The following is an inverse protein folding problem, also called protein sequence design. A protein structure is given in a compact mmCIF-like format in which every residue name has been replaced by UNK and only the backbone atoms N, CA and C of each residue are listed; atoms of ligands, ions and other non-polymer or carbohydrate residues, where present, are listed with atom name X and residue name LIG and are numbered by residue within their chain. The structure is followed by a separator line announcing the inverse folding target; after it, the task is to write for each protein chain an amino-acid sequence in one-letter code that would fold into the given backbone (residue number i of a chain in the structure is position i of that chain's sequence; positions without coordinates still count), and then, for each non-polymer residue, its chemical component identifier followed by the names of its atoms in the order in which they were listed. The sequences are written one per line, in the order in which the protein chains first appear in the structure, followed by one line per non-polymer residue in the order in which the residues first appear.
data_IF_658068756165
#
_entry.id   IF_658068756165
#
_cell.length_a   1.000
_cell.length_b   1.000
_cell.length_c   1.000
_cell.angle_alpha   90.00
_cell.angle_beta   90.00
_cell.angle_gamma   90.00
#
_symmetry.space_group_name_H-M   'P 1'
#
loop_
_entity.id
_entity.type
_entity.pdbx_description
1 polymer ?
#
# COMPACT_ATOMS: atom_id res chain seq x y z
N UNK A 1 9.79 -17.48 -10.32
CA UNK A 1 9.73 -16.08 -10.12
C UNK A 1 9.34 -14.44 -11.21
N UNK A 2 10.27 -15.09 -12.55
CA UNK A 2 10.06 -15.01 -14.01
C UNK A 2 8.85 -14.20 -14.26
N UNK A 3 7.83 -15.81 -14.00
CA UNK A 3 6.37 -15.18 -14.31
C UNK A 3 6.04 -14.18 -13.63
N UNK A 4 6.57 -13.96 -12.30
CA UNK A 4 6.20 -11.93 -11.88
C UNK A 4 6.12 -10.79 -12.20
N UNK A 5 7.86 -11.16 -13.00
CA UNK A 5 8.27 -9.81 -13.50
C UNK A 5 7.59 -9.30 -14.61
N UNK A 6 7.48 -10.78 -15.54
CA UNK A 6 6.45 -10.97 -16.91
C UNK A 6 5.47 -10.14 -16.39
N UNK A 7 4.91 -10.24 -15.23
CA UNK A 7 3.36 -9.78 -15.19
C UNK A 7 3.57 -8.44 -14.85
N UNK A 8 4.49 -7.88 -13.94
CA UNK A 8 4.88 -6.47 -13.82
C UNK A 8 5.14 -5.46 -14.86
N UNK A 9 6.22 -6.43 -15.71
CA UNK A 9 5.97 -5.41 -17.24
C UNK A 9 5.05 -5.85 -18.11
N UNK A 10 4.33 -6.32 -18.25
CA UNK A 10 3.00 -6.36 -18.32
C UNK A 10 2.43 -5.21 -18.10
N UNK A 11 2.21 -4.93 -17.05
CA UNK A 11 1.28 -3.62 -16.57
C UNK A 11 1.73 -2.10 -16.65
N UNK A 12 2.82 -2.39 -16.45
CA UNK A 12 3.59 -0.89 -17.20
C UNK A 12 3.94 -0.87 -18.18
N UNK A 13 3.52 -1.94 -19.30
CA UNK A 13 3.99 -1.76 -20.56
C UNK A 13 2.45 -1.19 -21.30
N UNK A 14 1.45 -2.21 -21.12
CA UNK A 14 0.03 -2.63 -21.36
C UNK A 14 -0.71 -1.58 -21.13
N UNK A 15 -0.86 -1.28 -19.43
CA UNK A 15 -1.16 -1.05 -18.52
C UNK A 15 -2.36 0.51 -19.07
N UNK A 16 -2.92 0.52 -18.19
CA UNK A 16 -3.87 2.36 -18.40
C UNK A 16 -3.89 2.88 -17.33
N UNK A 17 -3.73 4.01 -16.91
CA UNK A 17 -3.84 4.89 -15.89
C UNK A 17 -5.45 4.62 -15.59
N UNK A 18 -5.30 4.52 -14.17
CA UNK A 18 -6.67 4.85 -13.49
C UNK A 18 -6.77 5.47 -12.45
N UNK A 19 -7.99 6.23 -11.94
CA UNK A 19 -8.15 6.68 -10.60
C UNK A 19 -8.39 5.22 -9.62
N UNK A 20 -8.47 5.06 -8.14
CA UNK A 20 -8.65 4.32 -7.73
C UNK A 20 -9.12 5.43 -6.46
N UNK A 21 -9.97 4.45 -5.30
CA UNK A 21 -10.88 4.65 -4.27
C UNK A 21 -9.98 5.38 -3.26
N UNK A 22 -8.48 5.17 -3.03
CA UNK A 22 -7.52 5.76 -2.17
C UNK A 22 -7.11 7.61 -2.84
N UNK A 23 -7.58 7.41 -4.03
CA UNK A 23 -7.01 8.47 -4.40
C UNK A 23 -5.63 8.70 -5.05
N UNK A 24 -4.94 7.98 -4.83
CA UNK A 24 -3.43 7.34 -5.19
C UNK A 24 -3.22 7.53 -6.99
N UNK A 25 -3.83 6.77 -7.64
CA UNK A 25 -4.03 6.54 -9.02
C UNK A 25 -3.19 5.62 -9.33
N UNK A 26 -3.27 4.36 -10.13
CA UNK A 26 -2.59 3.49 -10.37
C UNK A 26 -2.41 3.30 -12.37
N UNK A 27 -1.95 2.54 -12.39
CA UNK A 27 -1.45 1.95 -13.99
C UNK A 27 -1.83 0.27 -14.02
N UNK A 28 -2.93 0.33 -14.82
CA UNK A 28 -4.24 -1.16 -14.32
C UNK A 28 -4.12 -2.18 -15.61
N UNK A 29 -3.76 -2.97 -15.64
CA UNK A 29 -4.09 -4.06 -16.48
C UNK A 29 -4.99 -5.42 -16.09
N UNK A 30 -6.35 -5.19 -16.98
CA UNK A 30 -7.56 -5.81 -16.74
C UNK A 30 -7.55 -7.38 -17.31
N UNK A 31 -7.19 -8.52 -16.67
CA UNK A 31 -6.92 -9.97 -16.83
C UNK A 31 -5.23 -10.25 -17.05
N UNK A 32 -5.26 -10.78 -16.27
CA UNK A 32 -3.46 -11.47 -16.49
C UNK A 32 -3.79 -12.73 -15.82
N UNK A 33 -2.80 -13.92 -16.33
CA UNK A 33 -2.87 -15.41 -14.99
C UNK A 33 -1.16 -15.57 -15.57
N UNK A 34 -0.91 -16.32 -14.63
CA UNK A 34 0.46 -17.09 -14.25
C UNK A 34 0.29 -18.38 -13.77
N UNK A 35 1.63 -18.82 -14.09
CA UNK A 35 1.40 -20.85 -13.53
C UNK A 35 2.53 -20.76 -12.66
N UNK A 36 2.35 -21.35 -11.82
CA UNK A 36 3.89 -21.61 -10.74
C UNK A 36 4.39 -23.26 -10.72
N UNK A 37 4.96 -23.49 -11.36
CA UNK A 37 5.21 -25.13 -11.03
C UNK A 37 5.44 -25.45 -10.09
N UNK A 38 5.11 -26.31 -8.67
CA UNK A 38 5.85 -26.20 -7.44
C UNK A 38 7.29 -27.23 -6.92
N UNK A 39 6.92 -27.73 -8.18
CA UNK A 39 7.98 -29.05 -8.42
C UNK A 39 9.18 -28.30 -8.65
N UNK A 40 9.33 -26.72 -9.41
CA UNK A 40 10.22 -25.85 -9.45
C UNK A 40 11.11 -25.44 -8.51
N UNK A 41 10.18 -25.37 -7.44
CA UNK A 41 10.78 -24.94 -6.03
C UNK A 41 9.09 -23.83 -5.40
N UNK A 42 9.60 -23.88 -4.10
CA UNK A 42 8.19 -22.87 -3.51
C UNK A 42 8.49 -21.34 -4.14
N UNK A 43 7.35 -21.06 -4.55
CA UNK A 43 7.32 -19.75 -5.35
C UNK A 43 7.10 -18.25 -4.11
N UNK A 44 8.32 -18.31 -3.71
CA UNK A 44 8.42 -17.03 -2.80
C UNK A 44 9.59 -16.36 -4.00
N UNK A 45 8.60 -14.68 -3.66
CA UNK A 45 9.29 -13.78 -4.13
C UNK A 45 10.98 -13.39 -4.35
N UNK A 46 11.96 -13.63 -4.94
CA UNK A 46 13.27 -13.42 -4.41
C UNK A 46 14.16 -12.29 -4.87
N UNK A 47 13.71 -11.07 -5.64
CA UNK A 47 13.97 -9.63 -5.74
C UNK A 47 13.75 -8.99 -5.02
N UNK A 48 13.08 -9.54 -3.89
CA UNK A 48 12.92 -8.49 -2.19
C UNK A 48 12.34 -9.63 -1.68
N UNK A 49 12.81 -9.30 -0.45
CA UNK A 49 12.71 -9.87 0.88
C UNK A 49 11.05 -9.72 1.25
N UNK A 50 10.42 -11.22 1.12
CA UNK A 50 8.94 -11.24 2.05
C UNK A 50 9.24 -11.59 3.87
N UNK A 51 8.29 -10.85 4.06
CA UNK A 51 7.80 -11.10 5.52
C UNK A 51 7.54 -12.64 5.74
N UNK A 52 7.87 -13.81 5.56
CA UNK A 52 7.71 -15.43 5.50
C UNK A 52 6.17 -15.50 6.47
N UNK A 53 6.76 -14.91 7.71
CA UNK A 53 6.20 -15.03 9.19
C UNK A 53 4.74 -14.34 8.78
N UNK A 54 4.75 -13.61 8.70
CA UNK A 54 3.25 -13.26 8.21
C UNK A 54 2.50 -13.86 7.35
N UNK A 55 3.03 -14.45 6.30
CA UNK A 55 2.41 -14.99 4.82
C UNK A 55 1.28 -16.20 5.84
N UNK A 56 2.43 -17.09 6.42
CA UNK A 56 2.16 -18.33 7.16
C UNK A 56 0.59 -17.94 8.32
N UNK A 57 1.16 -17.11 9.38
CA UNK A 57 0.10 -16.85 10.20
C UNK A 57 -1.23 -16.15 9.83
N UNK A 58 -1.17 -15.36 8.52
CA UNK A 58 -2.39 -15.75 8.07
C UNK A 58 -3.27 -16.57 7.36
N UNK A 59 -2.47 -17.50 7.10
CA UNK A 59 -3.05 -18.42 6.59
C UNK A 59 -3.53 -19.33 7.00
N UNK A 60 -2.97 -19.74 8.57
CA UNK A 60 -3.56 -20.58 9.60
C UNK A 60 -4.61 -19.55 10.29
N UNK A 61 -4.95 -18.62 10.43
CA UNK A 61 -5.89 -17.61 11.00
C UNK A 61 -6.75 -17.74 9.93
N UNK A 62 -6.41 -17.97 8.45
CA UNK A 62 -8.01 -17.95 7.79
C UNK A 62 -8.94 -19.57 7.98
N UNK A 63 -7.72 -20.29 8.09
CA UNK A 63 -8.49 -21.85 8.05
C UNK A 63 -8.87 -22.24 9.65
N UNK A 64 -8.28 -21.26 10.72
CA UNK A 64 -8.97 -21.45 12.30
C UNK A 64 -10.88 -21.06 11.75
N UNK A 65 -11.26 -20.16 10.50
CA UNK A 65 -12.10 -18.99 10.29
C UNK A 65 -12.19 -17.88 11.87
N UNK A 66 -11.11 -17.50 12.35
CA UNK A 66 -10.75 -16.35 12.90
C UNK A 66 -11.31 -15.26 11.97
N UNK A 67 -11.70 -14.19 12.86
CA UNK A 67 -12.11 -12.92 11.70
C UNK A 67 -10.90 -11.19 12.66
N UNK A 68 -11.01 -11.88 14.14
CA UNK A 68 -10.09 -11.05 15.02
C UNK A 68 -8.74 -10.93 15.01
N UNK A 69 -8.16 -9.80 15.02
CA UNK A 69 -6.60 -9.85 14.68
C UNK A 69 -5.67 -10.07 15.89
N UNK A 70 -6.46 -10.59 17.17
CA UNK A 70 -5.57 -10.82 18.38
C UNK A 70 -4.97 -12.17 18.11
N UNK A 71 -5.12 -13.18 17.18
CA UNK A 71 -4.03 -14.39 17.29
C UNK A 71 -3.23 -13.35 16.78
N UNK A 72 -3.11 -12.86 15.15
CA UNK A 72 -2.11 -12.20 14.32
C UNK A 72 -1.05 -10.99 15.21
N UNK A 73 -1.72 -10.29 16.14
CA UNK A 73 -0.82 -9.60 17.05
C UNK A 73 -0.11 -10.22 18.03
N UNK A 74 -0.46 -11.48 18.50
CA UNK A 74 -0.19 -12.28 19.65
C UNK A 74 1.55 -12.96 19.10
N UNK A 75 1.63 -13.31 17.58
CA UNK A 75 2.24 -14.14 16.98
C UNK A 75 3.60 -12.61 15.95
N UNK A 76 2.79 -11.39 16.56
CA UNK A 76 3.82 -10.33 15.87
C UNK A 76 3.53 -10.04 14.63
N UNK A 77 2.35 -10.17 13.84
CA UNK A 77 2.04 -10.17 12.68
C UNK A 77 0.80 -9.05 12.67
N UNK A 78 0.91 -7.85 11.83
CA UNK A 78 0.01 -6.28 12.09
C UNK A 78 -0.37 -6.00 10.58
N UNK A 79 -0.42 -6.93 9.55
CA UNK A 79 -0.66 -6.82 7.98
C UNK A 79 -2.47 -6.64 7.75
N UNK A 80 -3.31 -6.61 8.96
CA UNK A 80 -4.70 -6.30 9.31
C UNK A 80 -4.78 -5.20 9.75
N UNK A 81 -4.02 -4.31 10.79
CA UNK A 81 -4.36 -3.20 12.07
C UNK A 81 -4.85 -2.35 11.27
N UNK A 82 -4.78 -1.71 9.77
CA UNK A 82 -5.01 -0.56 9.43
C UNK A 82 -6.77 -0.91 8.95
N UNK A 83 -7.48 -1.66 9.21
CA UNK A 83 -8.76 -2.49 8.79
C UNK A 83 -9.44 -3.02 9.70
N UNK A 84 -9.31 -3.39 10.68
CA UNK A 84 -9.76 -3.53 12.08
C UNK A 84 -9.85 -2.41 12.56
N UNK A 85 -11.42 -3.05 13.03
CA UNK A 85 -12.21 -1.76 14.52
C UNK A 85 -11.41 -1.77 15.90
N UNK A 86 -11.86 -0.86 16.65
CA UNK A 86 -11.31 -1.03 18.09
C UNK A 86 -11.57 -1.87 18.80
N UNK A 87 -11.71 -2.81 18.42
CA UNK A 87 -12.50 -4.26 19.05
C UNK A 87 -11.16 -5.30 18.41
N UNK A 88 -10.47 -4.71 17.24
CA UNK A 88 -10.10 -5.70 16.66
C UNK A 88 -10.47 -6.81 15.17
N UNK A 89 -11.59 -6.63 15.09
CA UNK A 89 -12.77 -7.20 14.24
C UNK A 89 -12.69 -6.91 13.06
N UNK A 90 -12.62 -7.63 11.38
CA UNK A 90 -12.73 -7.04 9.93
C UNK A 90 -14.23 -7.25 9.72
N UNK A 91 -15.27 -7.89 10.75
CA UNK A 91 -16.77 -8.62 10.09
C UNK A 91 -16.07 -9.70 9.66
N UNK A 92 -17.07 -10.26 8.53
CA UNK A 92 -16.95 -11.60 7.98
C UNK A 92 -16.28 -12.13 6.91
N UNK A 93 -14.98 -11.71 7.10
CA UNK A 93 -14.09 -11.58 5.81
C UNK A 93 -13.74 -13.30 5.60
N UNK A 94 -12.31 -13.16 4.95
CA UNK A 94 -12.36 -14.72 4.34
C UNK A 94 -12.44 -16.47 5.45
N UNK A 95 -11.66 -15.68 6.60
CA UNK A 95 -12.09 -17.09 7.21
C UNK A 95 -13.25 -17.61 8.13
N UNK A 96 -14.03 -16.12 8.05
CA UNK A 96 -15.59 -16.60 8.24
C UNK A 96 -16.37 -17.24 7.45
N UNK A 97 -16.10 -16.88 5.57
CA UNK A 97 -16.51 -16.87 4.72
C UNK A 97 -15.50 -18.62 4.45
N UNK A 98 -15.11 -19.10 4.46
CA UNK A 98 -13.88 -20.29 4.47
C UNK A 98 -14.69 -21.37 5.34
N UNK A 99 -14.98 -21.23 6.69
CA UNK A 99 -15.43 -22.06 7.65
C UNK A 99 -16.92 -21.98 7.83
N UNK A 100 -17.62 -20.64 7.77
CA UNK A 100 -18.82 -20.61 7.71
C UNK A 100 -19.55 -20.28 6.30
N UNK A 101 -19.74 -20.41 5.31
CA UNK A 101 -20.65 -19.73 4.44
C UNK A 101 -22.01 -19.77 4.38
N UNK A 102 -22.41 -18.99 5.40
CA UNK A 102 -23.64 -19.26 5.62
C UNK A 102 -23.98 -20.60 6.12
N UNK A 103 -23.79 -21.47 6.98
CA UNK A 103 -23.67 -22.32 7.13
C UNK A 103 -22.60 -23.32 6.71
N UNK A 104 -22.02 -23.42 6.41
CA UNK A 104 -21.16 -24.19 5.76
C UNK A 104 -19.65 -24.30 5.43
N UNK A 105 -18.79 -24.92 6.05
CA UNK A 105 -17.54 -25.30 6.17
C UNK A 105 -17.01 -25.99 4.83
N UNK A 106 -16.79 -24.90 3.89
CA UNK A 106 -16.43 -25.25 2.12
C UNK A 106 -14.90 -25.69 2.56
N UNK A 107 -13.89 -25.77 3.47
CA UNK A 107 -12.60 -26.32 3.61
C UNK A 107 -13.09 -27.67 4.05
N UNK A 108 -13.50 -27.86 4.88
CA UNK A 108 -14.11 -29.42 5.13
C UNK A 108 -14.60 -30.03 4.48
N UNK A 109 -15.98 -29.51 3.67
CA UNK A 109 -16.38 -29.78 2.51
C UNK A 109 -15.38 -30.23 1.57
N UNK A 110 -14.25 -29.03 0.87
CA UNK A 110 -13.42 -29.63 0.17
C UNK A 110 -12.13 -31.42 0.27
N UNK A 111 -11.67 -30.88 1.45
CA UNK A 111 -10.70 -31.93 1.79
C UNK A 111 -11.78 -33.42 1.89
N UNK A 112 -12.96 -33.12 2.17
CA UNK A 112 -13.67 -34.55 2.31
C UNK A 112 -14.34 -35.30 1.00
N UNK A 113 -14.63 -34.09 0.21
CA UNK A 113 -14.88 -34.23 -1.30
C UNK A 113 -13.62 -34.55 -2.37
N UNK A 114 -12.17 -34.21 -2.13
CA UNK A 114 -10.73 -34.25 -2.52
C UNK A 114 -10.93 -36.19 -2.12
N UNK A 115 -10.87 -36.68 -1.18
CA UNK A 115 -10.66 -37.93 -0.54
C UNK A 115 -11.78 -39.06 -1.72
N UNK A 116 -13.07 -38.49 -1.46
CA UNK A 116 -14.29 -39.56 -2.10
C UNK A 116 -14.31 -38.99 -3.92
N UNK A 117 -13.93 -38.35 -4.29
CA UNK A 117 -14.32 -37.63 -5.43
C UNK A 117 -13.51 -36.81 -6.51
N UNK A 118 -12.01 -37.31 -6.75
CA UNK A 118 -10.94 -36.32 -6.75
C UNK A 118 -10.62 -35.70 -7.95
N UNK A 119 -11.53 -36.54 -9.00
CA UNK A 119 -12.11 -35.77 -10.23
C UNK A 119 -13.10 -34.84 -10.16
N UNK A 120 -13.30 -34.65 -9.81
CA UNK A 120 -14.61 -33.35 -9.01
C UNK A 120 -14.37 -32.34 -9.91
N UNK A 121 -15.30 -31.28 -10.75
CA UNK A 121 -14.95 -29.88 -11.13
C UNK A 121 -15.11 -29.50 -10.31
N UNK A 122 -16.15 -29.31 -9.32
CA UNK A 122 -16.54 -28.76 -8.55
C UNK A 122 -15.63 -28.53 -7.27
N UNK A 123 -14.59 -28.76 -7.00
CA UNK A 123 -13.92 -28.75 -5.99
C UNK A 123 -13.31 -27.12 -5.78
N UNK A 124 -14.15 -26.15 -4.89
CA UNK A 124 -14.28 -24.94 -5.15
C UNK A 124 -14.77 -24.32 -3.84
N UNK A 125 -13.61 -23.04 -3.33
CA UNK A 125 -14.07 -22.49 -2.11
C UNK A 125 -14.50 -21.15 -2.74
N UNK A 126 -15.23 -20.50 -2.36
CA UNK A 126 -15.49 -18.52 -2.62
C UNK A 126 -15.38 -17.98 -1.37
N UNK A 127 -14.64 -16.60 -1.27
CA UNK A 127 -14.30 -15.65 -0.14
C UNK A 127 -15.76 -14.60 -0.45
N UNK A 128 -15.96 -14.28 -1.99
CA UNK A 128 -17.13 -13.71 -2.64
C UNK A 128 -18.60 -14.25 -2.17
N UNK A 129 -19.29 -13.43 -1.00
CA UNK A 129 -20.81 -13.95 -0.33
C UNK A 129 -21.32 -12.07 -0.39
N UNK A 130 -21.91 -12.06 -1.32
CA UNK A 130 -22.48 -10.99 -1.65
C UNK A 130 -23.62 -10.15 -0.63
N UNK A 131 -24.12 -10.90 0.16
CA UNK A 131 -25.07 -10.70 1.19
C UNK A 131 -24.27 -9.98 2.47
N UNK A 132 -23.07 -10.39 3.05
CA UNK A 132 -21.83 -10.37 3.73
C UNK A 132 -20.79 -8.99 3.36
N UNK A 133 -20.53 -8.98 1.90
CA UNK A 133 -19.79 -8.12 1.84
C UNK A 133 -19.54 -6.67 2.16
N UNK A 134 -20.83 -6.08 2.20
CA UNK A 134 -21.26 -4.53 3.18
C UNK A 134 -20.62 -4.64 4.66
N UNK A 135 -20.27 -5.97 4.71
CA UNK A 135 -20.45 -5.72 6.15
C UNK A 135 -18.80 -6.09 6.83
N UNK A 136 -18.27 -6.41 5.73
CA UNK A 136 -16.55 -6.84 6.07
C UNK A 136 -16.07 -5.44 5.70
N UNK A 137 -14.27 -5.58 6.31
CA UNK A 137 -14.01 -4.57 6.71
C UNK A 137 -13.25 -4.10 5.12
N UNK A 138 -12.89 -4.92 4.63
CA UNK A 138 -12.41 -4.68 3.31
C UNK A 138 -12.93 -6.68 2.11
N UNK A 139 -13.77 -6.06 1.58
CA UNK A 139 -14.35 -7.28 0.08
C UNK A 139 -12.70 -7.56 -0.28
N UNK A 140 -13.15 -9.08 0.10
CA UNK A 140 -12.17 -10.42 -0.59
C UNK A 140 -11.87 -10.10 -2.01
N UNK A 141 -10.22 -9.43 -2.00
CA UNK A 141 -9.42 -9.62 -3.05
C UNK A 141 -8.98 -11.01 -3.89
N UNK A 142 -8.96 -11.89 -2.99
CA UNK A 142 -8.76 -13.28 -3.35
C UNK A 142 -10.43 -13.82 -3.59
N UNK A 143 -11.31 -13.92 -4.19
CA UNK A 143 -12.91 -14.44 -4.19
C UNK A 143 -12.72 -15.62 -4.61
N UNK A 144 -12.37 -16.32 -5.23
CA UNK A 144 -12.86 -17.84 -5.60
C UNK A 144 -11.21 -18.73 -5.93
N UNK A 145 -11.19 -20.06 -5.37
CA UNK A 145 -10.16 -20.76 -5.88
C UNK A 145 -10.65 -21.80 -6.07
N UNK A 146 -10.45 -23.03 -7.06
CA UNK A 146 -10.47 -24.07 -7.27
C UNK A 146 -9.08 -24.81 -7.19
N UNK A 147 -9.21 -26.14 -7.06
CA UNK A 147 -8.54 -27.68 -7.03
C UNK A 147 -9.08 -28.40 -7.96
N UNK A 148 -7.85 -29.13 -8.48
CA UNK A 148 -7.93 -30.30 -9.76
C UNK A 148 -6.72 -31.35 -9.35
N UNK A 149 -7.01 -32.16 -8.70
CA UNK A 149 -6.46 -33.79 -9.33
C UNK A 149 -6.42 -34.23 -10.58
N UNK A 150 -4.98 -33.85 -11.03
CA UNK A 150 -4.34 -34.39 -12.52
C UNK A 150 -3.17 -35.46 -12.03
N UNK A 151 -3.18 -36.84 -13.00
CA UNK A 151 -2.12 -37.56 -13.05
C UNK A 151 -1.10 -37.67 -11.18
N UNK A 152 -1.85 -37.78 -10.16
CA UNK A 152 -1.79 -37.91 -9.08
C UNK A 152 -0.78 -36.49 -8.55
N UNK A 153 -1.64 -35.48 -8.77
CA UNK A 153 -0.82 -33.93 -8.68
C UNK A 153 -2.00 -33.32 -7.64
N UNK A 154 -1.87 -32.11 -6.71
CA UNK A 154 -2.62 -31.78 -6.99
C UNK A 154 -2.47 -30.20 -7.28
N UNK A 155 -3.36 -29.59 -7.92
CA UNK A 155 -3.41 -28.09 -8.83
C UNK A 155 -4.24 -26.89 -7.99
N UNK A 156 -4.16 -26.11 -8.17
CA UNK A 156 -4.48 -24.88 -7.26
C UNK A 156 -5.03 -23.67 -8.19
N UNK A 157 -5.97 -23.42 -8.55
CA UNK A 157 -6.09 -22.53 -9.47
C UNK A 157 -6.99 -21.18 -8.65
N UNK A 158 -6.35 -20.01 -8.48
CA UNK A 158 -7.03 -18.77 -7.68
C UNK A 158 -7.59 -17.44 -8.94
N UNK A 159 -8.97 -16.98 -8.27
CA UNK A 159 -9.00 -15.80 -9.04
C UNK A 159 -8.73 -14.86 -8.02
N UNK A 160 -8.54 -13.67 -8.54
CA UNK A 160 -8.21 -12.68 -7.46
C UNK A 160 -9.25 -11.53 -8.23
N UNK A 161 -9.65 -10.82 -7.94
CA UNK A 161 -10.66 -9.79 -8.87
C UNK A 161 -9.79 -8.62 -8.56
N UNK A 162 -8.96 -8.34 -7.83
CA UNK A 162 -8.61 -6.84 -7.57
C UNK A 162 -6.74 -7.04 -7.14
N UNK A 163 -5.40 -6.62 -7.77
CA UNK A 163 -4.24 -7.51 -7.07
C UNK A 163 -3.46 -5.95 -7.05
N UNK A 164 -2.92 -5.66 -6.01
CA UNK A 164 -1.62 -4.72 -5.95
C UNK A 164 -0.50 -5.88 -6.40
N UNK A 165 0.02 -5.19 -7.84
CA UNK A 165 1.01 -6.01 -8.12
C UNK A 165 2.26 -5.66 -7.58
N UNK A 166 2.38 -4.81 -6.85
CA UNK A 166 3.70 -4.42 -5.88
C UNK A 166 3.87 -5.21 -4.55
N UNK A 167 2.69 -4.52 -3.74
CA UNK A 167 2.69 -5.33 -2.59
C UNK A 167 1.82 -5.92 -2.12
N UNK A 168 0.56 -6.78 -2.96
CA UNK A 168 -0.16 -7.90 -1.87
C UNK A 168 0.30 -9.02 -3.22
N UNK A 169 0.43 -8.81 -4.21
CA UNK A 169 0.63 -10.02 -5.17
C UNK A 169 1.73 -10.87 -4.73
N UNK A 170 3.09 -10.74 -4.65
CA UNK A 170 3.90 -11.46 -3.80
C UNK A 170 3.55 -12.42 -2.44
N UNK A 171 2.79 -12.03 -1.59
CA UNK A 171 2.12 -12.22 -0.60
C UNK A 171 0.92 -13.15 -0.92
N UNK A 172 0.02 -13.08 -1.60
CA UNK A 172 -1.14 -13.85 -2.40
C UNK A 172 -0.03 -15.48 -2.99
N UNK A 173 0.82 -15.04 -3.74
CA UNK A 173 1.51 -16.25 -4.55
C UNK A 173 1.54 -17.30 -3.82
N UNK A 174 2.31 -16.99 -2.37
CA UNK A 174 3.15 -17.45 -1.31
C UNK A 174 2.14 -18.64 -0.51
N UNK A 175 1.37 -17.84 -0.42
CA UNK A 175 -0.03 -17.91 0.90
C UNK A 175 -0.53 -19.08 0.17
N UNK A 176 -1.35 -19.05 -1.23
CA UNK A 176 -1.77 -19.77 -1.92
C UNK A 176 -1.13 -20.94 -2.62
N UNK A 177 0.14 -21.08 -2.83
CA UNK A 177 0.96 -21.83 -2.88
C UNK A 177 0.79 -22.70 -1.87
N UNK A 178 1.36 -22.07 -0.18
CA UNK A 178 1.57 -23.08 0.99
C UNK A 178 0.21 -23.58 0.96
N UNK A 179 -1.06 -23.17 0.79
CA UNK A 179 -2.38 -23.50 0.74
C UNK A 179 -2.45 -25.48 0.14
N UNK A 180 -1.73 -24.90 -1.63
CA UNK A 180 -1.75 -26.14 -2.18
C UNK A 180 -0.97 -27.20 -1.68
N UNK A 181 0.64 -26.68 -1.39
CA UNK A 181 1.25 -27.77 -0.70
C UNK A 181 0.36 -28.47 1.04
N UNK A 182 0.01 -27.65 1.65
CA UNK A 182 -0.76 -28.03 2.77
C UNK A 182 -2.06 -29.14 2.30
N UNK A 183 -2.54 -28.71 1.54
CA UNK A 183 -4.09 -29.76 0.48
C UNK A 183 -3.45 -30.84 0.68
N UNK A 184 -2.35 -30.90 -0.54
CA UNK A 184 -1.43 -32.22 -1.06
C UNK A 184 -1.11 -33.10 0.22
N UNK A 185 -0.39 -32.76 0.98
CA UNK A 185 -0.34 -33.18 2.10
C UNK A 185 -1.12 -34.21 3.13
N UNK A 186 -2.59 -33.70 3.41
CA UNK A 186 -3.58 -33.74 3.96
C UNK A 186 -4.38 -34.90 3.11
N UNK A 187 -4.13 -34.75 1.83
CA UNK A 187 -5.00 -35.63 1.11
C UNK A 187 -4.07 -36.99 -0.07
N UNK A 188 -2.88 -36.81 0.62
CA UNK A 188 -1.50 -37.63 0.05
C UNK A 188 -1.69 -37.64 -1.42
N UNK A 189 -1.77 -36.33 -1.83
CA UNK A 189 -1.10 -36.12 -3.41
C UNK A 189 -0.08 -35.53 -3.55
N UNK A 190 0.89 -35.46 -4.72
CA UNK A 190 2.09 -34.38 -4.73
C UNK A 190 1.45 -32.87 -5.18
N UNK A 191 2.76 -32.06 -4.78
CA UNK A 191 1.84 -30.34 -4.96
C UNK A 191 2.17 -30.82 -6.64
N UNK A 192 1.35 -30.11 -7.01
CA UNK A 192 1.21 -30.09 -8.77
C UNK A 192 1.51 -28.00 -9.05
N UNK A 193 0.64 -27.84 -9.81
CA UNK A 193 0.76 -25.81 -10.14
C UNK A 193 0.01 -25.16 -9.27
N UNK A 194 0.50 -24.09 -9.02
CA UNK A 194 -0.63 -22.97 -8.63
C UNK A 194 -0.67 -22.08 -9.91
N UNK A 195 -1.89 -21.72 -10.06
CA UNK A 195 -2.32 -20.77 -11.10
C UNK A 195 -2.85 -19.60 -10.19
N UNK A 196 -2.70 -18.69 -10.59
CA UNK A 196 -3.32 -17.37 -10.02
C UNK A 196 -3.84 -16.09 -11.55
N UNK A 197 -4.87 -16.26 -11.43
CA UNK A 197 -5.88 -15.50 -12.52
C UNK A 197 -5.93 -14.19 -11.94
N UNK A 198 -5.45 -12.90 -12.77
CA UNK A 198 -5.97 -11.74 -11.58
C UNK A 198 -6.86 -10.57 -12.80
N UNK A 199 -7.70 -10.36 -12.36
CA UNK A 199 -8.90 -9.13 -12.79
C UNK A 199 -7.80 -8.25 -12.75
N UNK A 200 -8.42 -6.82 -12.02
CA UNK A 200 -7.36 -5.71 -11.89
C UNK A 200 -5.96 -5.91 -11.41
N UNK A 201 -5.42 -5.88 -12.38
CA UNK A 201 -4.13 -6.10 -11.66
C UNK A 201 -3.29 -4.92 -12.03
N UNK A 202 -3.02 -4.24 -11.10
CA UNK A 202 -2.66 -2.72 -10.96
C UNK A 202 -1.11 -2.74 -9.63
N UNK A 203 -0.84 -1.24 -10.20
CA UNK A 203 0.32 -0.54 -9.88
C UNK A 203 -0.12 0.80 -9.43
N UNK A 204 0.22 1.19 -8.08
CA UNK A 204 -0.08 2.56 -7.64
C UNK A 204 1.07 3.42 -8.04
N UNK A 205 0.69 4.43 -8.18
CA UNK A 205 1.21 5.54 -9.03
C UNK A 205 2.48 5.77 -7.59
N UNK A 206 2.96 5.71 -6.44
CA UNK A 206 3.88 5.70 -5.53
C UNK A 206 4.52 4.49 -5.29
N UNK A 207 4.27 3.55 -5.94
CA UNK A 207 5.15 2.12 -6.60
C UNK A 207 6.32 2.09 -7.38
N UNK A 208 5.89 2.88 -8.59
CA UNK A 208 6.95 3.18 -9.95
C UNK A 208 7.75 2.79 -9.43
N UNK A 209 9.23 3.72 -8.67
CA UNK A 209 10.21 3.69 -8.42
C UNK A 209 10.63 2.17 -7.58
N UNK A 210 9.74 1.57 -7.01
CA UNK A 210 10.07 0.65 -6.34
C UNK A 210 10.11 -0.78 -7.11
N UNK A 211 8.79 -0.61 -8.06
CA UNK A 211 8.60 -1.92 -9.35
C UNK A 211 10.18 -1.48 -9.96
N UNK A 212 10.14 -0.37 -10.50
CA UNK A 212 11.09 0.01 -11.79
C UNK A 212 12.82 -0.84 -10.80
N UNK A 213 12.91 -0.89 -10.06
CA UNK A 213 14.25 -1.32 -8.90
C UNK A 213 14.19 -2.54 -8.73
N UNK A 214 12.81 -3.25 -8.61
CA UNK A 214 12.75 -4.60 -8.43
C UNK A 214 12.70 -5.48 -9.86
N UNK A 215 12.70 -4.85 -11.22
CA UNK A 215 12.66 -5.23 -12.28
C UNK A 215 14.10 -5.26 -12.56
N UNK A 216 14.89 -4.18 -12.36
CA UNK A 216 15.85 -4.03 -12.39
C UNK A 216 17.30 -5.52 -11.93
N UNK A 217 16.42 -6.26 -11.07
CA UNK A 217 17.38 -7.24 -10.26
C UNK A 217 17.20 -8.43 -10.77
N UNK A 218 17.99 -9.42 -11.34
CA UNK A 218 17.80 -10.56 -11.11
C UNK A 218 16.91 -11.70 -10.55
N UNK A 219 16.06 -12.29 -10.91
CA UNK A 219 15.38 -13.51 -9.70
C UNK A 219 16.60 -14.22 -9.36
N UNK A 220 16.63 -14.56 -8.17
CA UNK A 220 17.27 -16.00 -7.65
C UNK A 220 16.89 -17.34 -7.54
N UNK A 221 17.78 -18.08 -7.47
CA UNK A 221 16.91 -19.88 -7.21
C UNK A 221 15.48 -19.89 -6.15
N UNK A 222 14.70 -20.37 -6.29
CA UNK A 222 13.76 -20.50 -5.57
C UNK A 222 13.69 -21.32 -4.23
N UNK A 223 13.69 -20.42 -3.22
CA UNK A 223 13.66 -21.87 -2.31
C UNK A 223 12.94 -22.62 -2.12
N UNK A 224 13.31 -23.93 -0.82
CA UNK A 224 12.42 -25.17 -0.90
C UNK A 224 11.17 -24.80 0.32
N UNK A 225 10.46 -25.32 0.23
CA UNK A 225 9.41 -25.78 1.22
C UNK A 225 9.17 -27.03 1.67
N UNK A 226 9.38 -27.31 2.98
CA UNK A 226 9.48 -28.93 3.66
C UNK A 226 8.02 -28.41 4.86
N UNK A 227 7.42 -29.41 4.76
CA UNK A 227 6.70 -29.75 6.13
C UNK A 227 7.29 -30.99 6.95
N UNK A 228 7.74 -30.50 7.79
CA UNK A 228 8.61 -30.72 8.56
C UNK A 228 7.66 -32.29 9.40
N UNK A 229 6.90 -32.19 9.76
CA UNK A 229 5.26 -32.71 11.20
C UNK A 229 4.91 -33.83 9.40
N UNK A 230 4.70 -34.96 10.17
CA UNK A 230 3.00 -35.53 9.33
C UNK A 230 1.64 -35.01 9.76
N UNK A 231 1.08 -33.85 9.32
CA UNK A 231 -0.19 -33.68 9.84
C UNK A 231 -1.42 -33.95 9.53
N UNK A 232 -2.32 -34.69 10.22
CA UNK A 232 -3.58 -35.53 9.63
C UNK A 232 -4.83 -34.56 9.27
N UNK A 233 -4.66 -33.23 9.27
CA UNK A 233 -5.94 -32.87 9.09
C UNK A 233 -5.17 -30.98 8.57
N UNK A 234 -6.24 -30.47 7.56
CA UNK A 234 -5.86 -29.54 7.05
C UNK A 234 -5.96 -28.40 8.80
N UNK A 235 -6.83 -28.25 9.45
CA UNK A 235 -7.03 -27.21 10.97
C UNK A 235 -5.52 -27.54 11.87
N UNK A 236 -4.64 -29.04 12.15
CA UNK A 236 -3.64 -29.10 13.01
C UNK A 236 -2.19 -28.52 12.05
N UNK A 237 -2.38 -27.56 11.44
CA UNK A 237 -0.66 -26.99 10.83
C UNK A 237 -0.46 -26.14 12.09
N UNK A 238 0.70 -25.63 12.26
CA UNK A 238 1.34 -25.21 13.02
C UNK A 238 2.63 -23.80 12.82
N UNK A 239 3.08 -22.83 13.22
CA UNK A 239 4.06 -22.29 12.05
C UNK A 239 5.25 -23.53 12.27
N UNK A 240 5.86 -23.92 13.32
CA UNK A 240 7.36 -24.84 12.97
C UNK A 240 6.61 -25.70 12.57
N UNK A 241 5.38 -26.27 11.72
CA UNK A 241 5.99 -27.39 10.65
C UNK A 241 6.14 -26.38 9.37
N UNK A 242 6.44 -25.40 9.26
CA UNK A 242 7.01 -24.99 7.98
C UNK A 242 8.35 -24.36 8.17
N UNK A 243 9.19 -25.61 7.02
CA UNK A 243 10.88 -25.02 6.73
C UNK A 243 11.02 -24.48 5.59
N UNK A 244 11.71 -23.15 5.57
CA UNK A 244 11.95 -22.93 4.03
C UNK A 244 13.35 -22.90 4.29
N UNK A 245 14.25 -23.40 3.31
CA UNK A 245 15.55 -23.41 3.08
C UNK A 245 15.72 -22.69 1.62
N UNK A 246 16.98 -22.25 1.57
CA UNK A 246 17.65 -21.99 0.38
C UNK A 246 17.13 -20.24 0.15
N UNK A 247 16.06 -19.95 0.43
CA UNK A 247 15.61 -18.43 1.02
C UNK A 247 16.85 -16.97 0.93
N UNK A 248 17.64 -16.74 -0.22
CA UNK A 248 18.70 -15.73 -0.57
C UNK A 248 17.83 -14.80 -1.31
N UNK A 249 16.99 -13.54 -0.84
CA UNK A 249 16.57 -12.38 -1.40
C UNK A 249 17.49 -11.28 -1.50
N UNK A 250 17.05 -10.76 -2.68
CA UNK A 250 17.84 -9.54 -2.76
C UNK A 250 17.49 -8.61 -1.47
N UNK A 251 18.29 -7.56 -1.11
CA UNK A 251 17.89 -7.03 0.74
C UNK A 251 16.60 -6.27 -0.34
N UNK A 252 16.44 -5.55 1.05
CA UNK A 252 15.30 -5.05 1.04
C UNK A 252 15.96 -3.78 0.21
N UNK A 253 14.93 -2.86 -0.97
CA UNK A 253 15.15 -1.55 -1.17
C UNK A 253 15.80 -0.59 0.27
N UNK A 254 16.88 -0.10 0.19
CA UNK A 254 17.24 0.38 1.04
C UNK A 254 16.51 2.27 1.62
N UNK A 255 15.27 2.06 0.78
CA UNK A 255 14.38 2.83 0.90
C UNK A 255 13.15 2.63 0.83
N UNK A 256 12.54 1.48 1.74
CA UNK A 256 10.90 1.72 1.73
C UNK A 256 10.55 3.70 1.68
N UNK A 257 9.92 3.99 0.63
CA UNK A 257 9.46 5.67 1.16
C UNK A 257 8.26 5.31 2.25
N UNK A 258 8.33 4.47 3.26
CA UNK A 258 7.68 4.43 4.52
C UNK A 258 8.48 6.23 4.66
N UNK A 259 7.02 6.99 5.08
CA UNK A 259 7.37 8.33 5.64
C UNK A 259 8.81 7.83 6.96
N UNK A 260 10.09 8.41 5.93
CA UNK A 260 11.21 8.13 7.34
C UNK A 260 10.53 9.45 8.30
N UNK A 261 10.84 8.94 9.51
CA UNK A 261 10.82 9.78 10.57
C UNK A 261 11.41 11.39 10.47
N UNK A 262 10.59 11.96 10.26
CA UNK A 262 10.73 13.93 10.40
C UNK A 262 10.90 14.04 8.68
N UNK A 263 10.65 13.24 7.42
CA UNK A 263 10.28 13.50 6.65
C UNK A 263 9.69 14.85 6.55
N UNK A 264 10.24 16.13 6.03
CA UNK A 264 10.08 17.19 5.59
C UNK A 264 9.28 17.50 3.58
N UNK A 265 7.87 18.22 4.00
CA UNK A 265 7.65 18.38 2.47
C UNK A 265 7.03 19.64 2.83
N UNK A 266 7.36 20.46 1.52
CA UNK A 266 7.12 21.95 1.32
C UNK A 266 5.44 21.51 0.34
N UNK A 267 4.33 22.32 1.00
CA UNK A 267 3.01 22.03 0.19
C UNK A 267 3.28 23.60 -0.20
N UNK A 268 3.38 24.06 -1.60
CA UNK A 268 2.84 25.21 -2.11
C UNK A 268 2.00 25.19 -3.73
N UNK A 269 0.77 26.12 -3.33
CA UNK A 269 0.66 26.55 -5.23
C UNK A 269 1.13 27.79 -5.14
N UNK A 270 1.87 28.07 -5.71
CA UNK A 270 2.10 28.96 -6.55
C UNK A 270 2.04 29.69 -8.32
N UNK A 271 2.10 30.93 -8.89
CA UNK A 271 2.14 31.32 -9.98
C UNK A 271 3.02 30.86 -10.78
N UNK A 272 2.91 31.22 -12.27
CA UNK A 272 3.85 30.98 -13.40
C UNK A 272 5.15 31.76 -12.59
N UNK A 273 5.11 32.83 -12.18
CA UNK A 273 5.73 34.02 -11.99
C UNK A 273 6.46 33.65 -10.89
N UNK A 274 6.22 32.63 -10.21
CA UNK A 274 6.53 32.07 -8.85
C UNK A 274 5.97 32.68 -7.37
N UNK A 275 4.98 33.62 -7.72
CA UNK A 275 4.44 34.16 -6.85
C UNK A 275 3.18 33.40 -5.88
N UNK A 276 3.43 33.58 -4.26
CA UNK A 276 2.38 32.47 -4.30
C UNK A 276 1.14 33.61 -3.07
N UNK A 277 1.20 34.78 -2.92
CA UNK A 277 0.52 35.39 -2.48
C UNK A 277 0.17 37.49 -2.56
N UNK A 278 -0.53 37.86 -2.82
CA UNK A 278 -1.07 39.31 -2.47
C UNK A 278 -1.28 40.05 -1.51
N UNK A 279 -0.90 41.26 -1.09
CA UNK A 279 -1.64 41.53 0.30
C UNK A 279 -2.57 40.63 1.26
N UNK A 280 -1.37 39.57 1.81
CA UNK A 280 -2.06 38.43 2.28
C UNK A 280 -3.14 37.67 2.64
N UNK A 281 -3.36 37.25 0.88
CA UNK A 281 -4.38 36.27 0.56
C UNK A 281 -3.59 35.64 -0.84
N UNK A 282 -4.08 34.14 -1.49
CA UNK A 282 -4.08 33.82 -2.72
C UNK A 282 -4.82 34.37 -3.67
N UNK A 283 -3.86 35.13 -4.10
CA UNK A 283 -4.43 35.54 -5.70
C UNK A 283 -5.72 35.11 -6.85
N UNK A 284 -5.81 33.62 -6.54
CA UNK A 284 -6.42 32.57 -7.63
C UNK A 284 -7.36 31.88 -6.50
N UNK A 285 -8.34 31.34 -7.21
CA UNK A 285 -9.25 30.08 -6.72
C UNK A 285 -8.89 28.53 -7.41
N UNK A 286 -8.62 28.09 -6.23
CA UNK A 286 -8.20 26.47 -6.44
C UNK A 286 -8.28 25.33 -5.72
N UNK A 287 -10.31 25.32 -5.58
CA UNK A 287 -10.53 24.17 -4.75
C UNK A 287 -10.52 22.70 -4.42
N UNK A 288 -9.23 22.20 -5.45
CA UNK A 288 -8.98 20.95 -5.39
C UNK A 288 -7.53 20.84 -5.09
N UNK A 289 -6.62 21.97 -5.40
CA UNK A 289 -5.85 22.13 -4.40
C UNK A 289 -5.38 22.33 -3.09
N UNK A 290 -6.17 22.85 -2.52
CA UNK A 290 -7.09 22.86 -1.29
C UNK A 290 -6.97 21.72 -0.89
N UNK A 291 -8.56 20.87 -1.55
CA UNK A 291 -8.74 19.26 -0.75
C UNK A 291 -7.38 18.52 -0.80
N UNK A 292 -6.17 18.27 -1.54
CA UNK A 292 -5.38 17.80 -2.05
C UNK A 292 -4.30 17.65 -0.76
N UNK A 293 -4.19 19.51 -1.03
CA UNK A 293 -3.18 19.88 0.94
C UNK A 293 -4.30 19.18 2.41
N UNK A 294 -5.48 19.07 2.39
CA UNK A 294 -5.92 18.94 3.64
C UNK A 294 -6.07 17.20 3.82
N UNK A 295 -5.84 16.86 2.47
CA UNK A 295 -5.62 14.87 2.41
C UNK A 295 -4.54 14.29 2.83
N UNK A 296 -3.44 15.20 2.09
CA UNK A 296 -2.18 15.20 2.13
C UNK A 296 -1.42 15.85 3.59
N UNK A 297 -1.87 16.91 4.51
CA UNK A 297 -1.34 17.07 5.91
C UNK A 297 -2.32 16.57 7.28
N UNK A 298 -3.44 15.90 6.79
CA UNK A 298 -4.25 15.41 7.78
C UNK A 298 -3.35 14.44 8.75
N UNK A 299 -3.50 14.27 10.02
CA UNK A 299 -2.32 13.33 10.98
C UNK A 299 -1.09 13.93 10.88
N UNK A 300 0.04 15.15 10.10
CA UNK A 300 0.80 15.56 10.61
C UNK A 300 0.98 16.84 11.15
N UNK A 301 2.15 17.44 11.18
CA UNK A 301 2.76 18.70 11.59
C UNK A 301 2.49 19.62 10.48
N UNK A 302 1.93 20.66 10.96
CA UNK A 302 2.23 21.69 9.86
C UNK A 302 2.65 22.92 10.68
N UNK A 303 3.43 23.79 9.88
CA UNK A 303 4.96 25.02 9.89
C UNK A 303 4.51 26.09 8.63
N UNK A 304 3.80 27.10 9.55
CA UNK A 304 3.67 28.28 8.92
C UNK A 304 4.17 29.82 9.66
N UNK A 305 4.04 30.52 8.58
CA UNK A 305 4.59 31.68 9.71
C UNK A 305 3.05 32.41 10.01
N UNK A 306 3.51 33.59 11.01
CA UNK A 306 2.41 34.41 11.75
C UNK A 306 1.07 34.77 10.66
N UNK A 307 1.44 35.16 9.33
CA UNK A 307 0.84 35.90 8.25
C UNK A 307 -0.01 34.85 7.74
N UNK A 308 0.31 33.84 7.07
CA UNK A 308 -0.30 32.70 6.65
C UNK A 308 -0.91 32.17 7.70
N UNK A 309 -1.02 31.80 8.75
CA UNK A 309 -1.50 31.54 10.09
C UNK A 309 -3.15 32.53 10.11
N UNK A 310 -2.36 34.25 10.07
CA UNK A 310 -3.69 34.87 10.06
C UNK A 310 -4.90 34.78 9.14
N UNK A 311 -4.26 34.57 7.65
CA UNK A 311 -4.97 34.47 6.75
C UNK A 311 -5.62 32.93 6.64
N UNK A 312 -5.51 32.14 7.25
CA UNK A 312 -6.43 31.10 7.08
C UNK A 312 -7.87 31.29 7.51
N UNK A 313 -8.54 30.56 6.63
CA UNK A 313 -10.04 30.75 6.65
C UNK A 313 -10.65 30.05 7.83
N UNK A 314 -10.03 29.11 8.47
CA UNK A 314 -10.47 28.12 9.31
C UNK A 314 -9.14 27.90 10.39
N UNK A 315 -9.06 27.94 11.98
CA UNK A 315 -8.07 27.78 12.45
C UNK A 315 -8.34 27.43 14.17
N UNK A 316 -7.82 26.19 14.99
CA UNK A 316 -6.49 25.79 14.19
C UNK A 316 -7.01 24.70 12.94
N UNK A 317 -6.28 24.45 12.24
CA UNK A 317 -6.24 23.12 10.99
C UNK A 317 -6.80 21.89 12.15
N UNK A 318 -7.89 21.28 12.05
CA UNK A 318 -8.64 20.46 12.81
C UNK A 318 -7.76 18.81 12.18
N UNK A 319 -6.85 17.85 12.80
CA UNK A 319 -6.45 16.90 12.85
C UNK A 319 -4.98 16.64 12.84
N UNK A 320 -4.09 17.86 12.88
CA UNK A 320 -2.92 18.35 12.40
C UNK A 320 -2.10 18.70 13.94
N UNK A 321 -1.08 18.74 14.25
CA UNK A 321 -0.50 19.81 14.92
C UNK A 321 -0.07 21.34 14.46
N UNK A 322 -0.61 22.23 15.07
CA UNK A 322 -0.27 22.85 14.14
C UNK A 322 0.86 23.80 14.85
N UNK A 323 1.88 24.62 13.81
CA UNK A 323 3.33 24.83 14.81
C UNK A 323 3.44 26.64 14.02
N UNK A 324 3.23 27.66 14.89
CA UNK A 324 3.30 28.66 13.76
C UNK A 324 4.37 29.47 14.35
N UNK A 325 5.42 29.54 13.51
CA UNK A 325 6.72 30.33 13.83
C UNK A 325 6.49 31.97 13.96
N UNK A 326 6.83 32.48 14.90
CA UNK A 326 6.92 33.58 15.85
C UNK A 326 7.72 33.97 16.92
N UNK A 327 8.09 35.18 16.70
CA UNK A 327 9.49 35.64 18.49
C UNK A 327 8.13 35.86 19.18
N UNK A 328 6.86 36.24 19.46
CA UNK A 328 5.91 36.38 20.03
C UNK A 328 5.49 34.87 20.18
N UNK A 329 5.70 35.43 21.56
CA UNK A 329 5.18 33.73 22.30
C UNK A 329 3.72 33.81 22.89
N UNK A 330 3.29 34.73 22.67
CA UNK A 330 1.96 34.99 24.12
C UNK A 330 0.24 34.71 23.24
N UNK A 331 0.50 34.24 22.14
CA UNK A 331 -0.59 34.18 21.23
C UNK A 331 -1.21 32.99 20.82
N UNK A 332 -0.29 31.97 20.40
CA UNK A 332 -0.51 30.94 20.03
C UNK A 332 -0.32 29.35 20.80
N UNK A 333 -1.01 27.99 20.91
CA UNK A 333 -0.85 27.45 21.60
C UNK A 333 -0.08 26.39 20.88
N UNK A 334 1.09 26.46 20.22
CA UNK A 334 2.11 26.08 19.85
C UNK A 334 2.41 26.88 18.79
N UNK A 335 4.06 27.71 19.22
CA UNK A 335 4.56 28.82 18.71
C UNK A 335 5.97 27.94 18.97
N UNK A 336 6.96 28.41 17.66
CA UNK A 336 8.55 27.94 17.75
C UNK A 336 9.10 29.54 17.09
N UNK A 337 10.45 29.53 17.72
CA UNK A 337 11.12 30.77 17.50
C UNK A 337 11.38 30.96 16.33
N UNK A 338 12.11 30.01 15.40
CA UNK A 338 12.85 29.68 13.88
C UNK A 338 11.74 28.69 13.19
N UNK A 339 11.62 28.56 12.10
CA UNK A 339 11.31 27.22 11.38
C UNK A 339 11.78 25.96 11.87
N UNK A 340 13.20 25.93 12.25
CA UNK A 340 13.90 24.49 12.69
C UNK A 340 13.32 24.15 13.92
N UNK A 341 13.22 24.74 14.86
CA UNK A 341 12.82 24.92 16.08
C UNK A 341 11.21 24.17 16.16
N UNK A 342 10.85 24.56 14.70
CA UNK A 342 9.08 23.85 15.02
C UNK A 342 9.50 22.88 13.98
N UNK A 343 10.60 22.01 13.57
CA UNK A 343 10.55 21.02 13.03
C UNK A 343 11.35 20.06 14.08
N UNK A 344 11.74 20.15 15.07
CA UNK A 344 12.49 19.65 16.08
C UNK A 344 11.09 19.72 17.38
N UNK A 345 10.65 20.49 17.48
CA UNK A 345 9.01 20.35 18.08
C UNK A 345 7.96 19.10 17.17
N UNK A 346 7.80 19.40 16.06
CA UNK A 346 7.29 18.22 15.64
C UNK A 346 7.72 16.93 15.76
N UNK A 347 9.26 16.93 15.36
CA UNK A 347 9.85 15.45 15.51
C UNK A 347 9.99 14.86 17.13
N UNK A 348 9.63 15.67 18.64
CA UNK A 348 10.12 15.65 19.68
C UNK A 348 8.24 15.13 19.75
N UNK A 349 6.98 15.54 19.40
CA UNK A 349 6.02 15.18 19.53
C UNK A 349 5.45 13.91 18.45
N UNK A 350 6.41 13.08 18.01
CA UNK A 350 6.41 12.06 17.44
C UNK A 350 5.95 12.25 15.84
N UNK A 351 5.68 13.53 15.08
CA UNK A 351 4.88 13.25 14.19
C UNK A 351 5.98 13.04 13.13
N UNK A 352 5.64 11.97 12.07
CA UNK A 352 6.98 11.82 11.19
C UNK A 352 6.36 12.40 9.98
N UNK A 353 5.23 12.78 9.91
CA UNK A 353 5.40 13.63 8.71
C UNK A 353 5.09 15.51 9.01
N UNK A 354 6.14 16.38 8.43
CA UNK A 354 6.30 17.32 8.52
C UNK A 354 5.85 18.25 7.13
N UNK A 355 5.26 19.09 7.76
CA UNK A 355 4.87 20.22 6.18
C UNK A 355 5.02 21.61 6.40
N UNK A 356 5.63 22.39 5.31
CA UNK A 356 6.03 23.74 5.54
C UNK A 356 4.68 24.43 4.55
N UNK A 357 3.74 24.83 5.28
CA UNK A 357 2.77 25.32 4.46
C UNK A 357 2.85 27.20 3.72
N UNK A 358 3.20 27.89 4.30
CA UNK A 358 3.55 28.87 4.22
C UNK A 358 4.15 29.83 4.82
N UNK A 359 3.88 31.15 3.79
CA UNK A 359 5.27 32.50 4.56
C UNK A 359 6.68 31.94 3.71
N UNK A 360 7.26 33.57 2.55
CA UNK A 360 8.42 33.18 1.65
C UNK A 360 9.47 32.48 2.98
N UNK A 361 9.82 33.34 4.18
CA UNK A 361 10.53 32.96 4.84
C UNK A 361 10.76 31.69 5.52
N UNK A 362 9.73 30.87 5.95
CA UNK A 362 9.07 29.76 6.26
C UNK A 362 9.78 28.82 5.13
N UNK A 363 9.54 29.33 4.04
CA UNK A 363 9.88 28.26 2.84
C UNK A 363 11.64 28.16 2.37
N UNK A 364 11.88 29.41 2.25
CA UNK A 364 13.58 29.64 2.47
C UNK A 364 14.01 28.81 3.30
N UNK A 365 13.62 28.73 4.84
CA UNK A 365 14.42 28.74 5.62
C UNK A 365 14.27 26.88 5.76
N UNK A 366 13.20 26.20 5.63
CA UNK A 366 12.83 24.89 5.36
C UNK A 366 13.26 24.14 3.85
N UNK A 367 13.46 25.05 3.19
CA UNK A 367 14.03 24.45 1.49
C UNK A 367 15.00 23.49 1.67
N UNK A 368 16.38 24.15 2.48
CA UNK A 368 17.66 22.77 2.56
C UNK A 368 17.63 21.65 2.93
N UNK A 369 16.67 21.64 4.34
CA UNK A 369 16.06 20.87 4.76
C UNK A 369 14.99 20.05 4.60
N UNK A 370 14.47 19.75 3.04
CA UNK A 370 13.28 19.67 2.53
C UNK A 370 13.40 18.16 1.72
N UNK A 371 12.91 17.02 1.91
CA UNK A 371 12.98 15.82 1.07
C UNK A 371 12.05 16.16 0.01
N UNK A 372 10.89 16.65 0.30
CA UNK A 372 9.92 16.51 -1.19
C UNK A 372 9.05 18.06 -1.03
N UNK A 373 8.94 17.98 -2.32
CA UNK A 373 8.18 19.32 -3.05
C UNK A 373 6.67 18.71 -3.07
N UNK A 374 5.78 19.66 -2.75
CA UNK A 374 4.24 19.33 -3.57
C UNK A 374 4.01 21.16 -3.73
N UNK A 375 4.14 21.18 -5.33
CA UNK A 375 4.01 22.29 -5.52
C UNK A 375 3.34 22.48 -7.04
N UNK A 376 1.92 23.20 -6.51
CA UNK A 376 1.04 23.02 -7.19
C UNK A 376 1.68 24.11 -8.65
N UNK A 377 1.53 24.35 -9.78
CA UNK A 377 1.90 25.70 -10.55
C UNK A 377 0.22 25.69 -11.48
N UNK A 378 0.08 27.11 -11.28
CA UNK A 378 -1.44 27.90 -11.48
C UNK A 378 -0.24 28.96 -12.69
N UNK A 379 -1.58 28.57 -13.88
CA UNK A 379 -1.13 28.49 -15.03
C UNK A 379 -1.52 30.44 -15.34
N UNK A 380 -0.95 31.46 -14.46
CA UNK A 380 -0.95 32.45 -14.18
C UNK A 380 0.29 33.73 -14.26
N UNK A 381 0.43 34.84 -14.28
CA UNK A 381 1.35 35.71 -13.34
C UNK A 381 0.23 36.69 -12.66
N UNK A 382 1.00 37.15 -11.56
CA UNK A 382 0.01 37.77 -10.37
C UNK A 382 1.05 39.00 -10.26
N UNK A 383 0.48 39.95 -11.18
CA UNK A 383 0.92 41.71 -10.94
C UNK A 383 0.71 42.19 -9.80
N UNK A 384 2.07 43.16 -9.07
CA UNK A 384 2.54 43.32 -7.60
C UNK A 384 1.87 42.36 -6.45
N UNK A 385 2.41 40.91 -7.08
CA UNK A 385 2.89 39.92 -5.47
C UNK A 385 3.79 40.82 -4.22
N UNK A 386 3.49 40.10 -3.30
CA UNK A 386 4.14 40.46 -2.25
C UNK A 386 5.20 39.06 -1.23
N UNK A 387 4.72 38.50 -1.87
CA UNK A 387 5.39 37.15 -1.51
C UNK A 387 5.82 36.09 -2.14
N UNK A 388 6.63 35.36 -2.91
CA UNK A 388 7.06 34.42 -3.48
C UNK A 388 7.78 32.97 -2.98
N UNK A 389 7.78 32.01 -3.31
CA UNK A 389 8.24 30.84 -3.30
C UNK A 389 9.87 30.98 -3.74
N UNK A 390 11.02 30.61 -2.53
CA UNK A 390 12.21 30.60 -3.56
C UNK A 390 12.11 29.47 -4.21
N UNK A 391 13.41 30.20 -5.24
CA UNK A 391 13.91 29.87 -6.08
C UNK A 391 14.80 28.73 -5.54
N UNK A 392 14.60 27.34 -6.45
CA UNK A 392 15.09 26.38 -5.91
C UNK A 392 16.14 25.79 -6.89
N UNK A 393 16.93 25.15 -7.10
CA UNK A 393 17.76 24.07 -8.37
C UNK A 393 17.21 23.00 -8.45
N UNK A 394 16.02 23.11 -9.74
CA UNK A 394 15.96 22.01 -10.10
C UNK A 394 16.12 20.78 -10.67
N UNK A 395 17.80 20.93 -10.83
CA UNK A 395 18.36 19.69 -11.02
C UNK A 395 18.60 19.09 -9.72
N UNK A 396 18.90 19.52 -8.87
CA UNK A 396 18.42 18.81 -7.47
C UNK A 396 17.63 18.24 -7.00
N UNK A 397 16.04 18.12 -7.63
CA UNK A 397 14.91 17.04 -7.08
C UNK A 397 14.72 16.83 -8.92
N UNK A 398 13.88 15.60 -8.65
CA UNK A 398 13.53 14.56 -9.46
C UNK A 398 11.65 14.76 -9.25
N UNK A 399 11.35 15.03 -10.51
CA UNK A 399 9.54 14.62 -10.39
C UNK A 399 9.46 13.49 -10.67
N UNK A 400 8.34 12.59 -9.74
CA UNK A 400 8.07 11.72 -9.73
C UNK A 400 6.80 11.34 -10.17
N UNK A 401 5.83 12.77 -10.08
CA UNK A 401 4.80 12.47 -10.85
C UNK A 401 4.08 13.67 -11.08
N UNK A 402 3.17 13.83 -12.24
CA UNK A 402 2.17 15.43 -12.58
C UNK A 402 1.12 15.00 -12.53
N UNK A 403 0.27 15.87 -12.21
CA UNK A 403 -1.04 16.02 -12.08
C UNK A 403 -1.51 17.09 -12.84
N UNK A 404 -2.34 17.08 -13.56
CA UNK A 404 -3.53 18.04 -14.21
C UNK A 404 -4.79 18.28 -13.09
N UNK A 405 -5.06 19.41 -12.62
CA UNK A 405 -6.00 19.54 -11.48
C UNK A 405 -7.21 20.07 -12.36
N UNK A 406 -7.22 20.48 -13.32
CA UNK A 406 -8.49 21.42 -13.68
C UNK A 406 -8.27 21.31 -15.40
N UNK A 407 -9.83 21.21 -15.52
CA UNK A 407 -9.99 21.60 -17.26
C UNK A 407 -10.87 23.20 -17.17
N UNK A 408 -11.35 23.43 -16.53
CA UNK A 408 -12.20 24.81 -16.82
C UNK A 408 -11.27 25.97 -15.06
N UNK A 409 -10.71 26.79 -15.94
CA UNK A 409 -10.12 28.09 -15.63
C UNK A 409 -8.53 28.24 -15.95
N UNK A 410 -7.79 28.84 -15.27
CA UNK A 410 -6.16 28.73 -15.51
C UNK A 410 -5.86 27.33 -15.15
N UNK A 411 -5.01 26.79 -15.87
CA UNK A 411 -4.45 25.65 -15.79
C UNK A 411 -3.94 25.50 -14.37
N UNK A 412 -3.56 24.22 -13.81
CA UNK A 412 -3.26 24.26 -12.28
C UNK A 412 -2.56 22.72 -12.75
N UNK A 413 -1.55 22.20 -12.27
CA UNK A 413 -0.56 21.09 -12.58
C UNK A 413 -0.32 21.07 -11.24
N UNK A 414 0.19 19.73 -10.81
CA UNK A 414 0.43 19.64 -9.27
C UNK A 414 1.66 18.29 -9.72
N UNK A 415 2.61 18.97 -9.18
CA UNK A 415 3.94 18.35 -9.51
C UNK A 415 4.37 17.88 -7.70
N UNK A 416 4.81 16.08 -7.98
CA UNK A 416 5.12 15.74 -6.86
C UNK A 416 7.28 15.98 -7.30
N UNK A 417 7.77 16.71 -6.28
CA UNK A 417 9.43 16.95 -6.59
C UNK A 417 10.24 16.06 -5.64
N UNK A 418 11.04 15.17 -5.67
CA UNK A 418 12.06 14.37 -4.86
C UNK A 418 13.14 14.86 -4.24
N UNK A 419 14.01 14.71 -3.76
CA UNK A 419 15.44 15.46 -3.58
C UNK A 419 16.30 13.63 -3.62
#
# INVERSE_FOLDING_TARGET
MQQYHDALRTVLEHGIPSSDRTGTGTISHFGLQSRYPLADGFPLVTTKKLHVKSIIHELLWFLKGDTNIRYLKENGVSIWDEWADENGDLGPVYGRQWRDFGGVDQIATLVEMIRKSPDSRRLIVSAWNPPDVPHMALPPCHTMWQVRILGGKLHLQLYQRSADMFLGVPFNIASYALLAVMLAHVTGYEPGDFIHSIGDAHIYSNHMEQVQTQLARAPRPLPALRITRQVPSIFDFRYEDFEITGYDPHPPSRRPWRYERGMITLIVARARNGAIGKGNTIPWHAPEDLAAFQRETTGGAVIMGRRTWESLPFKPLKNRLNIVVSRDAAVWETVAPTPEAAVQMAQAAGHARIYGIGGSSVYAALMPLAHRLLVTEVDMDVDGADAFFPAFDEGAWRVIWERRLREDGPGCVLREWVR
#
